data_IF_778123453444
#
_entry.id   IF_778123453444
#
_cell.length_a   1.000
_cell.length_b   1.000
_cell.length_c   1.000
_cell.angle_alpha   90.00
_cell.angle_beta   90.00
_cell.angle_gamma   90.00
#
_symmetry.space_group_name_H-M   'P 1'
#
loop_
_entity.id
_entity.type
_entity.pdbx_description
1 polymer ?
#
# COMPACT_ATOMS: atom_id res chain seq x y z
N UNK A 1 11.05 12.61 21.05
CA UNK A 1 10.79 12.41 19.94
C UNK A 1 9.79 11.44 19.96
N UNK A 2 8.65 11.18 19.62
CA UNK A 2 8.25 10.22 18.75
C UNK A 2 8.38 9.48 17.49
N UNK A 3 8.48 8.29 17.67
CA UNK A 3 8.77 7.09 17.22
C UNK A 3 8.53 7.73 15.56
N UNK A 4 9.20 7.25 14.47
CA UNK A 4 8.43 7.36 12.84
C UNK A 4 7.41 6.34 13.17
N UNK A 5 6.46 6.76 11.93
CA UNK A 5 5.15 5.78 12.34
C UNK A 5 6.03 4.68 11.03
N UNK A 6 4.99 3.71 10.78
CA UNK A 6 5.26 2.54 9.84
C UNK A 6 3.43 2.26 9.35
N UNK A 7 4.31 1.83 8.11
CA UNK A 7 3.30 1.69 6.77
C UNK A 7 3.07 0.28 6.49
N UNK A 8 2.27 -0.36 6.56
CA UNK A 8 1.77 -1.88 6.28
C UNK A 8 1.13 -2.08 4.76
N UNK A 9 1.71 -2.71 3.93
CA UNK A 9 0.72 -2.84 2.46
C UNK A 9 1.11 -4.13 2.79
N UNK A 10 -0.33 -4.48 2.41
CA UNK A 10 -1.03 -5.82 1.78
C UNK A 10 -1.11 -5.92 0.41
N UNK A 11 -0.77 -6.88 -0.18
CA UNK A 11 -1.28 -7.44 -1.49
C UNK A 11 -2.04 -8.49 -1.63
N UNK A 12 -3.13 -8.62 -2.05
CA UNK A 12 -4.03 -9.85 -2.16
C UNK A 12 -4.38 -9.62 -3.26
N UNK A 13 -4.39 -11.50 -3.95
CA UNK A 13 -4.96 -11.76 -5.21
C UNK A 13 -6.57 -11.95 -4.83
N UNK A 14 -6.85 -11.72 -5.64
CA UNK A 14 -8.66 -12.23 -5.48
C UNK A 14 -9.16 -13.36 -6.69
N UNK A 15 -9.77 -13.98 -6.57
CA UNK A 15 -10.39 -14.97 -7.58
C UNK A 15 -11.01 -14.73 -8.79
N UNK A 16 -10.62 -14.82 -9.92
CA UNK A 16 -11.09 -14.05 -10.94
C UNK A 16 -12.65 -13.64 -11.04
N UNK A 17 -13.47 -14.88 -10.82
CA UNK A 17 -14.83 -14.66 -10.58
C UNK A 17 -15.51 -13.80 -9.67
N UNK A 18 -14.69 -13.42 -8.57
CA UNK A 18 -15.15 -13.07 -7.18
C UNK A 18 -14.52 -11.26 -7.43
N UNK A 19 -14.31 -10.75 -8.46
CA UNK A 19 -13.46 -9.44 -8.19
C UNK A 19 -14.23 -8.25 -8.22
N UNK A 20 -15.76 -8.25 -9.00
CA UNK A 20 -17.00 -7.75 -9.04
C UNK A 20 -17.30 -7.75 -7.46
N UNK A 21 -17.77 -8.78 -6.98
CA UNK A 21 -18.14 -9.10 -5.56
C UNK A 21 -17.23 -8.10 -4.55
N UNK A 22 -15.83 -8.55 -4.64
CA UNK A 22 -14.78 -8.21 -3.50
C UNK A 22 -15.31 -6.50 -3.75
N UNK A 23 -15.28 -5.78 -4.88
CA UNK A 23 -14.96 -4.16 -4.81
C UNK A 23 -15.96 -3.83 -4.06
N UNK A 24 -17.28 -4.42 -4.38
CA UNK A 24 -18.48 -3.96 -3.93
C UNK A 24 -18.77 -3.69 -2.38
N UNK A 25 -18.43 -5.37 -1.56
CA UNK A 25 -17.75 -5.51 -0.22
C UNK A 25 -17.08 -4.62 0.46
N UNK A 26 -16.01 -4.41 -0.41
CA UNK A 26 -14.83 -3.72 0.05
C UNK A 26 -15.55 -1.80 0.09
N UNK A 27 -15.86 -1.69 -0.76
CA UNK A 27 -16.60 0.16 -0.49
C UNK A 27 -17.38 -0.01 0.59
N UNK A 28 -18.42 -1.47 0.77
CA UNK A 28 -19.44 -0.97 2.17
C UNK A 28 -18.52 -1.25 3.65
N UNK A 29 -17.68 -2.31 3.49
CA UNK A 29 -16.66 -2.17 4.93
C UNK A 29 -15.73 -1.60 5.26
N UNK A 30 -14.98 -1.41 4.38
CA UNK A 30 -13.70 -0.89 4.58
C UNK A 30 -13.77 0.70 5.23
N UNK A 31 -14.22 1.33 5.11
CA UNK A 31 -14.31 2.53 6.14
C UNK A 31 -14.71 2.36 7.31
N UNK A 32 -15.40 0.98 7.78
CA UNK A 32 -15.43 0.89 9.20
C UNK A 32 -13.87 0.49 9.59
N UNK A 33 -13.26 -0.11 9.02
CA UNK A 33 -11.83 -0.52 10.04
C UNK A 33 -11.13 1.19 9.97
N UNK A 34 -11.47 1.55 8.67
CA UNK A 34 -10.74 2.97 8.36
C UNK A 34 -10.72 3.69 9.80
N UNK A 35 -12.13 3.59 10.52
CA UNK A 35 -11.94 4.49 11.94
C UNK A 35 -11.11 3.78 13.27
N UNK A 36 -10.58 2.67 13.03
CA UNK A 36 -9.39 2.16 14.10
C UNK A 36 -8.20 2.33 13.32
N UNK A 37 -7.46 2.35 11.86
CA UNK A 37 -6.05 2.74 11.43
C UNK A 37 -6.82 3.68 9.90
N UNK A 38 -5.68 4.80 9.82
CA UNK A 38 -6.26 5.14 8.91
C UNK A 38 -5.58 4.32 7.61
N UNK A 39 -5.99 4.48 6.71
CA UNK A 39 -6.35 4.18 5.19
C UNK A 39 -5.27 5.56 4.55
N UNK A 40 -4.25 4.79 3.66
CA UNK A 40 -3.46 5.63 3.12
C UNK A 40 -3.90 5.60 1.76
N UNK A 41 -4.15 4.61 1.25
CA UNK A 41 -5.64 4.46 -0.11
C UNK A 41 -5.63 2.70 -0.37
N UNK A 42 -6.54 2.32 -1.05
CA UNK A 42 -6.67 0.88 -1.24
C UNK A 42 -7.36 0.77 -3.25
N UNK A 43 -6.67 0.07 -3.42
CA UNK A 43 -6.45 0.17 -5.00
C UNK A 43 -6.68 -1.17 -5.90
N UNK A 44 -7.27 -1.74 -7.09
CA UNK A 44 -6.98 -2.84 -7.50
C UNK A 44 -5.82 -2.76 -8.92
N UNK A 45 -5.21 -3.41 -8.81
CA UNK A 45 -4.13 -3.62 -10.38
C UNK A 45 -4.96 -3.79 -11.07
N UNK A 46 -4.72 -2.52 -12.44
CA UNK A 46 -5.18 -2.85 -13.65
C UNK A 46 -4.13 -3.25 -14.70
N UNK A 47 -2.45 -2.71 -14.34
CA UNK A 47 -1.55 -3.38 -14.56
C UNK A 47 -0.64 -4.36 -14.45
N UNK A 48 0.66 -5.12 -14.58
CA UNK A 48 1.00 -6.30 -13.96
C UNK A 48 0.32 -7.07 -13.58
N UNK A 49 0.45 -7.37 -12.24
CA UNK A 49 -0.81 -8.53 -11.46
C UNK A 49 -1.81 -8.18 -11.47
N UNK A 50 -2.62 -8.79 -12.38
CA UNK A 50 -3.92 -8.76 -12.65
C UNK A 50 -4.92 -9.02 -11.01
N UNK A 51 -5.92 -8.83 -10.63
CA UNK A 51 -7.14 -9.27 -9.84
C UNK A 51 -6.23 -9.31 -8.31
N UNK A 52 -5.29 -8.01 -8.36
CA UNK A 52 -4.71 -7.88 -6.93
C UNK A 52 -5.44 -6.70 -6.17
N UNK A 53 -5.63 -6.16 -5.33
CA UNK A 53 -5.78 -5.35 -4.06
C UNK A 53 -4.33 -5.36 -3.76
N UNK A 54 -4.43 -4.06 -3.58
CA UNK A 54 -3.32 -3.48 -2.83
C UNK A 54 -3.66 -2.54 -1.83
N UNK A 55 -3.72 -2.83 -0.53
CA UNK A 55 -3.88 -1.66 0.46
C UNK A 55 -2.71 -1.46 1.76
N UNK A 56 -3.05 0.27 1.60
CA UNK A 56 -1.77 0.76 2.66
C UNK A 56 -2.37 1.09 4.02
N UNK A 57 -1.72 0.91 4.91
CA UNK A 57 -2.30 1.10 6.33
C UNK A 57 -1.37 2.40 7.13
N UNK A 58 -1.39 2.88 7.87
CA UNK A 58 -1.10 3.56 8.57
C UNK A 58 -1.01 3.01 10.06
N UNK A 59 0.30 3.19 10.89
CA UNK A 59 0.76 2.50 12.15
C UNK A 59 1.77 3.14 12.77
N UNK A 60 1.36 4.04 14.30
CA UNK A 60 2.20 4.68 15.07
C UNK A 60 3.11 3.84 15.34
N UNK A 61 3.13 2.92 15.66
CA UNK A 61 4.14 1.42 16.13
C UNK A 61 3.51 -0.09 15.62
N UNK A 62 4.65 -1.00 15.67
CA UNK A 62 4.19 -2.20 15.56
C UNK A 62 3.41 -2.57 16.92
N UNK A 63 3.48 -2.34 17.72
CA UNK A 63 2.68 -2.60 18.90
C UNK A 63 1.07 -1.76 18.57
N UNK A 64 1.36 -0.47 18.10
CA UNK A 64 0.01 0.10 17.90
C UNK A 64 -0.89 -0.87 16.83
N UNK A 65 -0.40 -1.26 15.64
CA UNK A 65 -0.53 -2.15 14.42
C UNK A 65 -1.23 -3.75 15.00
N UNK A 66 -0.42 -3.81 16.10
CA UNK A 66 -0.99 -5.45 16.98
C UNK A 66 -2.51 -5.03 17.45
N UNK A 67 -2.29 -3.55 18.37
CA UNK A 67 -3.72 -3.71 18.90
C UNK A 67 -4.84 -3.15 18.63
N UNK A 68 -4.05 -2.84 17.41
CA UNK A 68 -6.11 -2.10 16.16
C UNK A 68 -6.02 -3.93 15.85
N UNK A 69 -5.40 -4.37 15.52
CA UNK A 69 -5.50 -5.95 14.84
C UNK A 69 -6.09 -6.77 15.63
N UNK A 70 -5.85 -6.72 16.70
CA UNK A 70 -6.60 -7.59 17.54
C UNK A 70 -8.21 -7.07 18.06
N UNK A 71 -8.13 -5.70 18.11
CA UNK A 71 -9.42 -4.79 18.34
C UNK A 71 -10.55 -5.46 17.04
N UNK A 72 -10.04 -5.43 15.90
CA UNK A 72 -10.60 -5.43 14.60
C UNK A 72 -11.34 -7.07 14.86
N UNK A 73 -10.55 -7.93 15.59
CA UNK A 73 -11.05 -9.40 15.31
C UNK A 73 -12.79 -9.54 16.86
N UNK A 74 -12.52 -8.30 16.86
CA UNK A 74 -13.73 -8.38 17.96
C UNK A 74 -15.22 -7.71 17.64
N UNK A 75 -14.77 -6.73 15.90
CA UNK A 75 -15.71 -6.07 15.24
C UNK A 75 -16.41 -6.75 14.56
N UNK A 76 -17.80 -7.24 14.70
CA UNK A 76 -18.96 -7.65 14.15
C UNK A 76 -18.75 -7.68 12.45
N UNK A 77 -19.01 -6.44 12.74
CA UNK A 77 -19.53 -5.66 11.24
C UNK A 77 -17.76 -6.06 10.56
N UNK A 78 -16.59 -6.29 10.47
CA UNK A 78 -15.54 -6.66 10.20
C UNK A 78 -15.23 -8.11 10.27
N UNK A 79 -15.59 -8.97 11.19
CA UNK A 79 -15.18 -10.16 10.78
C UNK A 79 -16.74 -11.15 10.14
N UNK A 80 -17.87 -10.24 9.85
CA UNK A 80 -18.80 -10.97 8.62
C UNK A 80 -18.22 -10.52 7.55
N UNK A 81 -17.69 -9.33 7.56
CA UNK A 81 -17.09 -9.24 6.03
C UNK A 81 -15.97 -9.64 5.51
N UNK A 82 -14.66 -9.93 6.83
CA UNK A 82 -13.70 -11.19 6.68
C UNK A 82 -14.41 -12.75 5.89
N UNK A 83 -15.62 -12.88 6.81
CA UNK A 83 -16.17 -14.49 6.20
C UNK A 83 -16.81 -14.55 4.79
N UNK A 84 -17.04 -13.44 4.03
CA UNK A 84 -17.77 -13.28 3.05
C UNK A 84 -16.33 -13.15 2.28
N UNK A 85 -15.24 -12.68 2.91
CA UNK A 85 -14.21 -11.92 1.32
C UNK A 85 -13.01 -13.23 1.26
N UNK A 86 -12.96 -13.94 2.48
CA UNK A 86 -12.29 -15.03 2.93
C UNK A 86 -11.79 -15.99 1.88
N UNK A 87 -13.09 -16.78 1.61
CA UNK A 87 -13.31 -17.73 0.59
C UNK A 87 -12.51 -17.07 -1.17
N UNK A 88 -12.82 -15.72 -1.07
CA UNK A 88 -12.24 -15.18 -2.70
C UNK A 88 -11.11 -15.08 -2.76
N UNK A 89 -10.08 -14.97 -1.14
CA UNK A 89 -8.46 -15.12 -1.76
C UNK A 89 -7.81 -15.89 -2.26
N UNK A 90 -7.01 -15.93 -3.30
CA UNK A 90 -6.15 -17.07 -3.23
C UNK A 90 -4.54 -16.85 -3.18
N UNK A 91 -4.32 -15.22 -2.83
CA UNK A 91 -2.89 -15.57 -2.01
C UNK A 91 -2.90 -14.21 -1.49
N UNK A 92 -2.65 -13.92 -0.34
CA UNK A 92 -2.49 -12.81 0.62
C UNK A 92 -0.55 -12.59 1.13
N UNK A 93 -0.55 -11.33 0.74
CA UNK A 93 1.30 -11.10 1.57
C UNK A 93 1.05 -9.61 1.85
N UNK A 94 2.04 -9.53 2.84
CA UNK A 94 1.81 -8.54 3.66
C UNK A 94 3.87 -7.95 4.03
N UNK A 95 3.79 -7.02 4.19
CA UNK A 95 5.03 -6.17 4.46
C UNK A 95 5.20 -4.95 5.45
N UNK A 96 6.02 -4.93 6.10
CA UNK A 96 6.38 -3.32 6.42
C UNK A 96 7.20 -2.14 5.71
N UNK A 97 6.62 -1.07 5.77
CA UNK A 97 7.52 -0.08 5.61
C UNK A 97 7.81 0.85 6.74
N UNK A 98 8.62 1.56 6.02
CA UNK A 98 8.57 3.37 6.84
C UNK A 98 8.50 4.21 5.55
N UNK A 99 8.37 5.41 5.77
CA UNK A 99 8.32 6.92 4.61
C UNK A 99 9.03 7.40 4.78
N UNK A 100 10.15 7.17 3.62
CA UNK A 100 10.93 8.05 3.44
C UNK A 100 11.39 9.01 3.18
N UNK A 101 10.29 9.23 2.27
CA UNK A 101 10.50 10.53 1.28
C UNK A 101 8.67 10.54 1.19
N UNK A 102 8.02 12.42 0.89
CA UNK A 102 7.25 12.79 0.56
C UNK A 102 6.28 12.85 1.38
N UNK A 103 4.61 12.43 1.32
CA UNK A 103 4.07 12.63 1.98
C UNK A 103 3.03 11.38 2.06
N UNK A 104 3.16 10.59 3.19
CA UNK A 104 2.48 9.14 3.61
C UNK A 104 1.37 9.55 4.95
N UNK A 105 1.23 11.09 5.49
CA UNK A 105 0.47 11.40 6.57
C UNK A 105 -1.40 11.39 6.30
N UNK A 106 -1.65 11.39 5.33
CA UNK A 106 -2.92 11.73 4.53
C UNK A 106 -3.46 10.73 4.23
N UNK A 107 -4.96 10.55 3.33
CA UNK A 107 -5.36 9.48 3.01
C UNK A 107 -5.33 10.01 1.29
N UNK A 108 -4.88 9.49 0.40
CA UNK A 108 -4.76 10.15 -0.84
C UNK A 108 -6.30 9.54 -1.76
N UNK A 109 -6.25 10.85 -2.79
CA UNK A 109 -7.51 10.99 -3.85
C UNK A 109 -8.02 9.91 -4.22
N UNK A 110 -9.18 9.01 -4.64
CA UNK A 110 -9.54 7.97 -5.13
C UNK A 110 -9.81 8.38 -6.63
N UNK A 111 -9.21 9.35 -7.20
CA UNK A 111 -10.01 9.92 -8.29
C UNK A 111 -8.63 9.69 -9.61
N UNK A 112 -8.13 9.75 -8.98
CA UNK A 112 -6.56 9.22 -9.64
C UNK A 112 -5.80 8.05 -10.08
N UNK A 113 -5.04 8.04 -10.73
CA UNK A 113 -3.72 6.81 -11.37
C UNK A 113 -2.97 6.55 -10.60
N UNK A 114 -2.61 5.55 -10.21
CA UNK A 114 -0.97 4.81 -9.45
C UNK A 114 -0.24 4.18 -9.74
N UNK A 115 0.88 4.42 -9.73
CA UNK A 115 1.72 3.64 -10.55
C UNK A 115 3.02 3.42 -8.68
N UNK A 116 2.90 1.89 -8.57
CA UNK A 116 3.54 1.43 -7.36
C UNK A 116 5.28 1.02 -8.72
N UNK A 117 6.18 1.48 -8.46
CA UNK A 117 7.27 1.24 -8.81
C UNK A 117 8.11 0.83 -7.85
N UNK A 118 8.98 -0.53 -8.06
CA UNK A 118 9.45 -1.01 -6.84
C UNK A 118 11.51 -1.19 -7.40
N UNK A 119 11.96 -0.96 -6.41
CA UNK A 119 12.87 -0.43 -6.72
C UNK A 119 14.04 -1.94 -5.95
N UNK A 120 15.05 -2.81 -6.38
CA UNK A 120 15.45 -3.49 -5.54
C UNK A 120 17.24 -3.88 -5.73
N UNK A 121 17.53 -3.35 -4.24
CA UNK A 121 19.04 -3.38 -4.34
C UNK A 121 19.65 -4.62 -3.42
N UNK A 122 20.89 -5.08 -3.88
CA UNK A 122 21.48 -5.79 -3.13
C UNK A 122 21.95 -5.49 -1.89
N UNK A 123 21.98 -5.84 -0.76
CA UNK A 123 22.01 -5.85 0.67
C UNK A 123 23.68 -5.62 0.91
N UNK A 124 23.89 -4.15 0.12
CA UNK A 124 25.23 -3.88 0.67
C UNK A 124 24.87 -2.13 0.49
N UNK A 125 25.42 -1.64 0.88
CA UNK A 125 25.85 0.15 1.05
C UNK A 125 25.76 0.91 0.19
N UNK A 126 26.82 0.61 -0.54
CA UNK A 126 26.67 1.35 -1.86
C UNK A 126 25.52 1.24 -3.07
N UNK A 127 24.60 -0.43 -2.96
CA UNK A 127 23.90 -0.54 -3.96
C UNK A 127 22.20 0.02 -3.32
N UNK A 128 22.50 0.31 -1.81
CA UNK A 128 21.22 0.88 -1.14
C UNK A 128 21.37 2.73 -1.27
N UNK A 129 22.53 3.04 -1.07
CA UNK A 129 22.89 4.49 -1.41
C UNK A 129 22.30 5.01 -2.84
N UNK A 130 22.46 4.06 -4.01
CA UNK A 130 21.80 4.22 -5.67
C UNK A 130 20.70 4.24 -5.75
N UNK A 131 19.85 3.25 -5.01
CA UNK A 131 18.51 3.48 -4.77
C UNK A 131 17.50 4.22 -3.99
N UNK A 132 18.36 4.66 -3.19
CA UNK A 132 18.16 6.18 -2.76
C UNK A 132 18.06 7.13 -3.87
N UNK A 133 19.13 7.60 -3.95
CA UNK A 133 19.57 8.36 -5.45
C UNK A 133 18.10 8.59 -6.39
N UNK A 134 17.74 7.12 -6.55
CA UNK A 134 16.60 7.14 -7.23
C UNK A 134 15.45 7.81 -7.04
N UNK A 135 15.24 7.64 -5.69
CA UNK A 135 14.17 8.53 -5.10
C UNK A 135 14.15 10.18 -5.19
N UNK A 136 15.47 10.55 -4.75
CA UNK A 136 15.63 12.05 -5.18
C UNK A 136 15.21 12.60 -6.22
N UNK A 137 15.78 11.92 -7.68
CA UNK A 137 15.01 12.47 -8.79
C UNK A 137 13.43 12.14 -8.99
N UNK A 138 13.09 10.78 -8.65
CA UNK A 138 11.39 10.67 -8.50
C UNK A 138 10.90 11.47 -7.80
N UNK A 139 10.90 12.41 -6.64
CA UNK A 139 10.67 13.01 -5.48
C UNK A 139 10.36 14.66 -6.29
N UNK A 140 11.15 14.78 -7.50
CA UNK A 140 10.69 15.91 -8.35
C UNK A 140 9.79 15.66 -9.09
N UNK A 141 9.32 14.98 -9.60
CA UNK A 141 8.48 14.34 -10.66
C UNK A 141 7.36 15.38 -9.70
N UNK A 142 5.84 16.21 -10.67
CA UNK A 142 4.86 16.78 -10.08
C UNK A 142 3.57 15.40 -9.79
N UNK A 143 3.76 14.30 -10.15
CA UNK A 143 3.03 12.96 -9.72
C UNK A 143 3.53 12.24 -8.26
N UNK A 144 4.84 12.56 -7.58
CA UNK A 144 5.46 11.86 -6.93
C UNK A 144 4.70 12.45 -5.51
N UNK A 145 4.33 11.07 -5.09
CA UNK A 145 2.79 10.82 -3.64
C UNK A 145 3.97 11.10 -2.04
N UNK A 146 5.12 9.60 -2.70
CA UNK A 146 6.22 9.18 -1.35
C UNK A 146 6.96 7.65 -1.89
N UNK A 147 7.83 7.74 -1.08
CA UNK A 147 8.92 6.88 -1.10
C UNK A 147 8.68 5.90 -0.20
N UNK A 148 9.00 4.54 0.28
CA UNK A 148 8.54 3.49 1.66
C UNK A 148 10.41 2.74 1.38
N UNK A 149 10.62 2.69 1.98
CA UNK A 149 11.74 1.27 2.26
C UNK A 149 10.94 0.40 3.23
N UNK A 150 10.83 -0.83 2.89
CA UNK A 150 10.50 -2.49 3.46
C UNK A 150 11.66 -2.24 4.87
N UNK A 151 10.79 -2.75 5.96
CA UNK A 151 11.60 -2.91 7.23
C UNK A 151 11.30 -4.46 7.57
N UNK A 152 10.37 -4.91 7.35
CA UNK A 152 10.17 -6.31 7.75
C UNK A 152 9.57 -7.17 6.40
N UNK A 153 10.14 -8.14 6.27
CA UNK A 153 9.19 -8.92 5.15
C UNK A 153 9.81 -8.95 3.87
N UNK A 154 9.70 -8.33 2.72
CA UNK A 154 10.33 -7.65 1.52
C UNK A 154 11.56 -7.09 1.88
N UNK A 155 12.75 -7.37 2.29
CA UNK A 155 14.15 -7.02 2.31
C UNK A 155 14.73 -6.12 0.71
N UNK A 156 15.33 -5.02 1.22
CA UNK A 156 16.07 -4.63 0.52
C UNK A 156 14.87 -4.20 -0.82
N UNK A 157 13.88 -3.61 -0.67
CA UNK A 157 13.27 -2.64 -1.39
C UNK A 157 12.95 -1.78 -1.10
N UNK A 158 13.09 -1.01 -1.88
CA UNK A 158 12.19 0.82 -1.89
C UNK A 158 10.62 0.85 -3.04
N UNK A 159 9.97 1.14 -2.52
CA UNK A 159 8.93 1.58 -3.24
C UNK A 159 8.61 3.05 -3.58
N UNK A 160 8.11 2.86 -5.27
CA UNK A 160 8.06 4.79 -4.89
C UNK A 160 6.50 4.98 -5.36
N UNK A 161 6.11 5.66 -5.25
CA UNK A 161 4.53 5.80 -5.59
C UNK A 161 4.56 7.24 -5.96
N UNK A 162 3.91 7.01 -7.79
CA UNK A 162 2.97 8.41 -7.79
C UNK A 162 1.76 8.26 -9.04
N UNK A 163 1.61 9.49 -9.17
CA UNK A 163 -0.24 9.59 -9.30
C UNK A 163 -0.24 10.51 -10.85
N UNK A 164 -1.28 10.20 -11.77
CA UNK A 164 -1.62 10.68 -12.53
C UNK A 164 -3.29 11.19 -12.82
N UNK A 165 -3.73 12.35 -12.93
CA UNK A 165 -5.35 12.85 -13.45
C UNK A 165 -5.12 11.30 -14.84
N UNK A 166 -4.33 11.52 -16.04
CA UNK A 166 -4.64 11.11 -16.91
C UNK A 166 -3.73 9.92 -17.02
N UNK A 167 -4.16 8.15 -17.11
CA UNK A 167 -2.97 7.40 -17.21
C UNK A 167 -1.65 7.04 -17.98
N UNK A 168 -2.22 8.02 -18.64
CA UNK A 168 -0.99 8.40 -20.27
C UNK A 168 0.01 9.32 -19.81
N UNK A 169 -0.59 10.18 -19.13
CA UNK A 169 0.81 10.53 -18.29
C UNK A 169 2.17 9.83 -17.60
N UNK A 170 1.68 8.77 -17.74
CA UNK A 170 2.80 7.74 -16.97
C UNK A 170 3.65 7.53 -18.34
N UNK A 171 3.47 7.50 -19.52
CA UNK A 171 4.34 7.17 -20.36
C UNK A 171 5.03 8.42 -20.95
N UNK A 172 5.04 9.49 -20.00
CA UNK A 172 5.35 10.71 -20.60
C UNK A 172 6.57 11.22 -19.59
N UNK A 173 6.55 9.96 -18.34
CA UNK A 173 7.76 10.27 -17.08
C UNK A 173 8.38 9.02 -17.64
N UNK A 174 8.49 8.08 -18.68
CA UNK A 174 9.53 7.40 -19.02
C UNK A 174 10.60 7.90 -19.30
N UNK A 175 11.79 8.81 -19.38
CA UNK A 175 12.68 9.48 -20.03
C UNK A 175 13.76 9.25 -18.65
#
# INVERSE_FOLDING_TARGET
>A
MSSPKVYEFRYYQIAARFVVQFKQLAVQHVPHRARRSRLIGIWMTELGALNHVLHVWEYESLAHRKSVRDEMYTDTDWTEFLGQVGPMFQMMDNWLCRCVAGDASSRWPDKEFYQLSTLKFAPIESAKTAATDCIEVCSQRPGFKAAFESLVGKANRLYVVESAADPDDFLSQTN
#
